data_IF_574836241261
#
_entry.id   IF_574836241261
#
_cell.length_a   1.000
_cell.length_b   1.000
_cell.length_c   1.000
_cell.angle_alpha   90.00
_cell.angle_beta   90.00
_cell.angle_gamma   90.00
#
_symmetry.space_group_name_H-M   'P 1'
#
loop_
_entity.id
_entity.type
_entity.pdbx_description
1 polymer ?
#
# COMPACT_ATOMS: atom_id res chain seq x y z
N UNK A 1 -26.88 -22.51 -5.83
CA UNK A 1 -27.44 -21.43 -4.52
C UNK A 1 -26.15 -21.40 -3.82
N UNK A 2 -25.91 -22.12 -2.67
CA UNK A 2 -25.35 -22.03 -1.38
C UNK A 2 -23.86 -21.66 -1.98
N UNK A 3 -22.97 -22.71 -2.85
CA UNK A 3 -21.73 -22.11 -3.53
C UNK A 3 -21.48 -20.50 -4.01
N UNK A 4 -22.53 -19.60 -4.50
CA UNK A 4 -22.78 -18.20 -5.05
C UNK A 4 -22.57 -17.67 -3.18
N UNK A 5 -23.82 -18.24 -2.53
CA UNK A 5 -23.66 -16.81 -1.25
C UNK A 5 -22.23 -17.47 -0.42
N UNK A 6 -21.88 -18.60 -0.24
CA UNK A 6 -20.52 -18.60 0.39
C UNK A 6 -19.71 -18.01 -0.49
N UNK A 7 -19.37 -18.10 -1.54
CA UNK A 7 -18.28 -17.00 -2.62
C UNK A 7 -18.50 -15.37 -1.93
N UNK A 8 -19.89 -15.36 -2.25
CA UNK A 8 -20.02 -14.02 -1.77
C UNK A 8 -19.71 -13.32 -0.27
N UNK A 9 -20.11 -13.89 1.06
CA UNK A 9 -19.64 -13.85 2.28
C UNK A 9 -18.07 -14.03 1.90
N UNK A 10 -17.14 -15.11 1.94
CA UNK A 10 -15.95 -15.13 1.97
C UNK A 10 -15.58 -13.29 0.77
N UNK A 11 -16.00 -13.03 -0.46
CA UNK A 11 -15.48 -12.12 -0.63
C UNK A 11 -15.57 -10.42 0.07
N UNK A 12 -17.30 -10.56 0.94
CA UNK A 12 -17.24 -9.54 1.91
C UNK A 12 -16.09 -9.71 3.15
N UNK A 13 -16.09 -11.00 3.74
CA UNK A 13 -14.86 -10.79 4.82
C UNK A 13 -13.44 -10.49 4.41
N UNK A 14 -13.01 -10.92 3.06
CA UNK A 14 -11.83 -10.34 2.40
C UNK A 14 -11.47 -8.87 2.52
N UNK A 15 -12.88 -8.31 1.93
CA UNK A 15 -12.86 -6.64 1.68
C UNK A 15 -13.14 -6.34 3.43
N UNK A 16 -13.31 -6.52 4.44
CA UNK A 16 -13.40 -6.36 5.44
C UNK A 16 -11.87 -6.40 6.14
N UNK A 17 -11.51 -7.26 5.59
CA UNK A 17 -9.87 -7.43 6.05
C UNK A 17 -8.97 -6.30 5.43
N UNK A 18 -9.13 -6.62 4.15
CA UNK A 18 -8.57 -5.19 3.43
C UNK A 18 -8.58 -3.92 4.10
N UNK A 19 -9.84 -3.43 4.30
CA UNK A 19 -9.89 -2.18 5.41
C UNK A 19 -9.32 -2.22 6.42
N UNK A 20 -9.03 -3.36 7.35
CA UNK A 20 -8.41 -2.82 8.35
C UNK A 20 -6.69 -2.67 8.19
N UNK A 21 -6.14 -3.39 7.04
CA UNK A 21 -5.27 -3.19 6.38
C UNK A 21 -5.17 -1.90 5.92
N UNK A 22 -5.78 -1.26 5.63
CA UNK A 22 -5.61 0.22 4.82
C UNK A 22 -5.36 1.16 5.75
N UNK A 23 -6.30 0.80 7.13
CA UNK A 23 -6.12 1.57 8.44
C UNK A 23 -4.98 1.54 8.85
N UNK A 24 -4.26 0.42 8.81
CA UNK A 24 -2.88 0.06 9.69
C UNK A 24 -2.04 0.54 8.63
N UNK A 25 -2.27 0.87 7.44
CA UNK A 25 -1.26 1.55 6.37
C UNK A 25 -1.40 3.11 6.64
N UNK A 26 -2.40 3.27 6.70
CA UNK A 26 -2.69 5.17 6.88
C UNK A 26 -1.84 5.14 8.76
N UNK A 27 -2.03 4.53 9.46
CA UNK A 27 -1.50 4.93 10.62
C UNK A 27 -0.08 4.88 10.44
N UNK A 28 0.67 4.06 9.98
CA UNK A 28 1.96 3.50 9.89
C UNK A 28 2.58 4.50 8.82
N UNK A 29 1.94 5.15 7.96
CA UNK A 29 2.08 6.50 6.97
C UNK A 29 1.98 7.50 8.35
N UNK A 30 1.28 7.97 9.16
CA UNK A 30 1.06 9.43 9.52
C UNK A 30 2.30 9.01 10.83
N UNK A 31 2.67 8.20 11.72
CA UNK A 31 3.38 7.99 12.30
C UNK A 31 5.01 8.33 11.99
N UNK A 32 5.47 8.99 12.95
CA UNK A 32 7.12 9.51 13.23
C UNK A 32 8.21 9.15 14.12
N UNK A 33 9.04 8.39 13.63
CA UNK A 33 9.38 8.12 12.48
C UNK A 33 9.08 6.92 12.18
N UNK A 34 8.84 7.46 10.29
CA UNK A 34 8.38 6.37 9.34
C UNK A 34 8.94 4.68 9.78
N UNK A 35 8.11 3.92 9.82
CA UNK A 35 8.86 2.20 9.87
C UNK A 35 9.03 1.45 8.39
N UNK A 36 9.37 1.74 7.69
CA UNK A 36 9.47 1.05 6.80
C UNK A 36 9.61 -0.26 6.64
N UNK A 37 10.07 -1.33 7.32
CA UNK A 37 9.96 -2.28 7.48
C UNK A 37 8.05 -2.65 8.26
N UNK A 38 8.02 -2.18 8.68
CA UNK A 38 6.15 -2.02 9.04
C UNK A 38 5.54 -2.09 8.29
N UNK A 39 5.59 -1.09 7.32
CA UNK A 39 4.83 -0.31 6.17
C UNK A 39 5.12 -1.41 4.53
N UNK A 40 6.42 -2.39 4.87
CA UNK A 40 6.43 -3.04 3.82
C UNK A 40 5.92 -4.95 4.11
N UNK A 41 5.72 -4.73 5.33
CA UNK A 41 4.96 -5.95 5.74
C UNK A 41 3.14 -5.89 5.22
N UNK A 42 2.79 -4.75 5.80
CA UNK A 42 1.61 -4.22 5.63
C UNK A 42 1.39 -4.37 3.70
N UNK A 43 2.08 -3.52 3.35
CA UNK A 43 1.91 -3.82 1.63
C UNK A 43 1.90 -5.07 1.06
N UNK A 44 2.67 -5.80 1.98
CA UNK A 44 2.76 -7.76 1.12
C UNK A 44 1.25 -8.17 1.94
N UNK A 45 0.91 -7.56 3.20
CA UNK A 45 -0.25 -8.43 3.54
C UNK A 45 -1.97 -8.08 2.14
N UNK A 46 -1.48 -6.84 2.15
CA UNK A 46 -2.12 -6.03 0.86
C UNK A 46 -2.44 -6.33 -0.08
N UNK A 47 -1.27 -7.01 -1.04
CA UNK A 47 -1.39 -7.61 -2.05
C UNK A 47 -1.70 -8.91 -2.01
N UNK A 48 -1.79 -9.56 -0.68
CA UNK A 48 -2.04 -11.27 -0.56
C UNK A 48 -3.38 -11.41 -0.62
N UNK A 49 -4.51 -9.94 -0.19
CA UNK A 49 -5.78 -9.93 -0.03
C UNK A 49 -6.10 -10.32 -1.08
N UNK A 50 -5.62 -8.58 -1.75
CA UNK A 50 -6.41 -8.49 -3.13
C UNK A 50 -5.81 -9.64 -3.83
N UNK A 51 -5.09 -10.36 -4.18
CA UNK A 51 -5.01 -11.74 -4.59
C UNK A 51 -6.09 -12.67 -4.29
N UNK A 52 -6.86 -12.27 -3.13
CA UNK A 52 -7.54 -13.83 -2.66
C UNK A 52 -9.12 -12.88 -2.70
N UNK A 53 -9.17 -11.67 -2.79
CA UNK A 53 -10.42 -10.93 -3.42
C UNK A 53 -10.65 -11.25 -5.20
N UNK A 54 -9.79 -11.40 -5.53
CA UNK A 54 -9.48 -11.49 -7.09
C UNK A 54 -9.97 -12.69 -7.32
N UNK A 55 -9.44 -14.01 -6.36
CA UNK A 55 -10.00 -15.56 -6.17
C UNK A 55 -11.21 -15.90 -6.17
N UNK A 56 -11.84 -15.16 -5.03
CA UNK A 56 -13.01 -14.99 -4.71
C UNK A 56 -13.95 -14.16 -5.74
N UNK A 57 -13.69 -13.33 -6.62
CA UNK A 57 -14.31 -12.67 -7.48
C UNK A 57 -14.23 -13.32 -8.87
N UNK A 58 -13.51 -14.49 -9.48
CA UNK A 58 -13.27 -15.28 -9.95
C UNK A 58 -14.37 -16.81 -9.64
N UNK A 59 -14.22 -16.99 -8.31
CA UNK A 59 -15.09 -18.44 -8.30
C UNK A 59 -16.80 -17.36 -8.20
N UNK A 60 -16.78 -16.20 -7.69
CA UNK A 60 -18.47 -16.05 -8.13
C UNK A 60 -18.72 -15.91 -9.21
N UNK A 61 -17.51 -15.13 -10.12
CA UNK A 61 -18.16 -15.27 -11.67
C UNK A 61 -18.13 -16.55 -12.52
N UNK A 62 -17.51 -17.27 -12.05
CA UNK A 62 -18.36 -19.12 -12.29
C UNK A 62 -18.94 -19.54 -11.75
N UNK A 63 -19.43 -19.40 -10.25
CA UNK A 63 -20.72 -19.88 -10.18
C UNK A 63 -22.06 -19.23 -10.19
N UNK A 64 -21.79 -18.04 -11.08
CA UNK A 64 -23.09 -17.34 -11.58
C UNK A 64 -23.00 -17.86 -13.13
N UNK A 65 -22.18 -18.28 -13.93
CA UNK A 65 -22.13 -19.24 -14.99
C UNK A 65 -23.10 -20.51 -14.58
N UNK A 66 -22.33 -21.13 -13.73
CA UNK A 66 -23.15 -22.58 -13.49
C UNK A 66 -24.34 -22.49 -12.95
N UNK A 67 -24.65 -21.17 -11.95
CA UNK A 67 -26.38 -20.92 -12.15
C UNK A 67 -27.55 -20.50 -12.80
N UNK A 68 -26.33 -19.94 -14.07
CA UNK A 68 -27.62 -19.12 -14.94
C UNK A 68 -27.70 -17.71 -14.23
N UNK A 69 -27.02 -16.97 -13.72
CA UNK A 69 -27.30 -15.96 -12.94
C UNK A 69 -26.28 -15.07 -13.38
N UNK A 70 -26.66 -13.84 -13.65
CA UNK A 70 -25.65 -12.49 -13.42
C UNK A 70 -26.48 -11.27 -12.31
N UNK A 71 -25.20 -11.07 -11.90
CA UNK A 71 -25.72 -9.62 -11.04
C UNK A 71 -25.96 -8.80 -11.84
N UNK A 72 -26.76 -7.42 -11.75
CA UNK A 72 -27.53 -7.27 -10.43
C UNK A 72 -28.33 -8.77 -10.12
N UNK A 73 -28.49 -8.78 -8.81
CA UNK A 73 -29.48 -10.22 -8.61
C UNK A 73 -30.82 -10.19 -8.57
N UNK A 74 -31.16 -9.38 -9.41
CA UNK A 74 -32.97 -8.98 -8.99
C UNK A 74 -34.05 -9.84 -8.87
N UNK A 75 -33.88 -10.85 -8.87
CA UNK A 75 -34.55 -12.52 -8.86
C UNK A 75 -34.34 -12.94 -7.16
N UNK A 76 -33.37 -12.47 -6.63
CA UNK A 76 -32.68 -12.94 -5.22
C UNK A 76 -32.07 -11.87 -4.02
N UNK A 77 -33.53 -10.94 -3.47
CA UNK A 77 -33.26 -9.78 -3.13
C UNK A 77 -31.84 -10.08 -1.73
N UNK A 78 -31.83 -11.25 -0.45
CA UNK A 78 -30.43 -11.55 -0.26
C UNK A 78 -29.58 -11.37 -0.72
N UNK A 79 -29.55 -11.86 -1.77
CA UNK A 79 -28.26 -11.69 -2.54
C UNK A 79 -27.90 -10.27 -3.19
N UNK A 80 -28.94 -9.48 -3.80
CA UNK A 80 -28.95 -8.55 -4.16
C UNK A 80 -28.54 -7.16 -3.07
N UNK A 81 -29.05 -7.55 -2.14
CA UNK A 81 -28.37 -6.84 -0.76
C UNK A 81 -27.04 -6.74 -0.45
N UNK A 82 -26.08 -8.26 -0.61
CA UNK A 82 -25.38 -8.50 -0.49
C UNK A 82 -24.22 -7.83 -1.49
N UNK A 83 -25.18 -8.14 -2.30
CA UNK A 83 -23.86 -7.22 -3.69
C UNK A 83 -23.75 -5.66 -3.71
N UNK A 84 -24.93 -5.70 -3.44
CA UNK A 84 -24.92 -3.86 -2.90
C UNK A 84 -23.85 -3.41 -1.92
N UNK A 85 -23.97 -4.32 -0.72
CA UNK A 85 -23.21 -4.01 0.17
C UNK A 85 -21.28 -4.31 -0.30
N UNK A 86 -20.79 -5.30 -0.99
CA UNK A 86 -19.48 -5.42 -1.77
C UNK A 86 -19.67 -4.22 -2.05
N UNK A 87 -20.62 -3.69 -3.24
CA UNK A 87 -19.86 -2.55 -4.23
C UNK A 87 -19.79 -1.30 -3.60
N UNK A 88 -20.58 -1.49 -2.37
CA UNK A 88 -19.79 -0.11 -1.28
C UNK A 88 -19.12 0.11 -0.65
N UNK A 89 -18.37 -1.22 -0.16
CA UNK A 89 -17.40 -1.63 0.73
C UNK A 89 -16.34 -1.26 -0.38
N UNK A 90 -16.47 -2.13 -1.55
CA UNK A 90 -15.09 -2.08 -2.63
C UNK A 90 -15.30 -0.62 -2.74
N UNK A 91 -16.20 0.04 -3.19
CA UNK A 91 -15.45 1.68 -3.48
C UNK A 91 -15.39 2.54 -2.53
N UNK A 92 -15.54 2.35 -0.92
CA UNK A 92 -15.02 2.78 -0.29
C UNK A 92 -13.28 2.41 0.10
N UNK A 93 -13.33 1.31 -0.06
CA UNK A 93 -11.88 0.98 0.44
C UNK A 93 -10.59 1.09 -0.79
N UNK A 94 -11.48 1.58 -2.03
CA UNK A 94 -11.07 2.46 -3.77
C UNK A 94 -10.58 3.74 -3.14
N UNK A 95 -11.43 4.71 -2.44
CA UNK A 95 -11.22 5.59 -2.20
C UNK A 95 -10.10 5.84 -0.70
N UNK A 96 -10.07 4.87 0.16
CA UNK A 96 -9.31 4.98 1.18
C UNK A 96 -8.15 4.59 0.34
N UNK A 97 -7.70 3.16 -0.52
CA UNK A 97 -6.31 3.58 -1.12
C UNK A 97 -5.81 4.53 -1.91
N UNK A 98 -6.89 4.70 -2.51
CA UNK A 98 -6.09 6.45 -3.26
C UNK A 98 -5.76 7.26 -2.44
N UNK A 99 -6.50 7.59 -1.15
CA UNK A 99 -6.02 9.02 -0.61
C UNK A 99 -4.55 8.32 0.80
N UNK A 100 -4.29 7.13 0.91
CA UNK A 100 -3.07 6.75 1.36
C UNK A 100 -2.24 6.82 0.34
N UNK A 101 -2.82 6.47 -1.17
CA UNK A 101 -1.21 6.89 -2.01
C UNK A 101 -0.69 8.56 -2.26
N UNK A 102 -1.77 9.46 -2.18
CA UNK A 102 -1.49 10.39 -1.85
C UNK A 102 -0.79 11.14 -0.88
N UNK A 103 -1.22 10.52 0.51
CA UNK A 103 -0.24 10.78 1.58
C UNK A 103 1.30 10.18 1.37
N UNK A 104 1.30 8.78 0.92
CA UNK A 104 2.87 8.31 1.11
C UNK A 104 3.36 9.84 -0.18
N UNK A 105 2.91 9.95 -1.38
CA UNK A 105 3.67 10.86 -2.11
C UNK A 105 3.84 12.11 -1.74
N UNK A 106 3.16 12.92 -0.59
CA UNK A 106 3.19 13.66 -0.30
C UNK A 106 5.10 13.61 0.77
N UNK A 107 4.43 12.79 1.21
CA UNK A 107 5.86 12.43 2.41
C UNK A 107 6.66 12.25 1.77
N UNK A 108 6.71 11.35 0.36
CA UNK A 108 8.13 11.01 0.11
C UNK A 108 8.60 12.53 -0.46
N UNK A 109 7.57 13.42 -1.02
CA UNK A 109 7.90 14.15 -1.89
C UNK A 109 8.77 15.42 -0.39
N UNK A 110 8.14 15.30 0.42
CA UNK A 110 8.51 16.47 2.08
C UNK A 110 9.78 15.29 2.04
N UNK A 111 10.36 14.24 2.17
CA UNK A 111 11.50 13.73 2.67
C UNK A 111 12.76 14.18 1.68
N UNK A 112 12.11 13.94 0.42
CA UNK A 112 13.15 14.76 -0.83
C UNK A 112 13.14 15.66 -0.32
N UNK A 113 12.69 16.66 -0.28
CA UNK A 113 12.97 18.20 0.14
C UNK A 113 13.74 18.17 0.64
N UNK A 114 13.88 17.49 2.76
CA UNK A 114 14.35 17.67 3.41
C UNK A 114 15.83 17.08 2.96
N UNK A 115 15.63 16.44 2.29
CA UNK A 115 17.24 15.20 1.56
C UNK A 115 17.66 16.49 1.11
N UNK A 116 17.28 17.26 -0.14
CA UNK A 116 18.29 18.44 -0.54
C UNK A 116 18.42 19.58 0.19
N UNK A 117 17.62 20.28 1.38
CA UNK A 117 17.64 20.93 1.94
C UNK A 117 19.44 20.72 3.28
N UNK A 118 19.17 19.49 3.80
CA UNK A 118 20.13 18.87 4.54
C UNK A 118 21.05 18.38 3.24
N UNK A 119 21.21 17.79 2.20
CA UNK A 119 22.58 17.74 1.09
C UNK A 119 22.93 19.06 0.62
N UNK A 120 22.21 20.51 0.79
CA UNK A 120 22.78 21.71 0.22
C UNK A 120 23.03 22.29 1.73
N UNK A 121 23.10 21.98 3.04
CA UNK A 121 23.20 22.31 4.26
C UNK A 121 24.74 21.60 4.48
N UNK A 122 24.65 20.42 4.09
CA UNK A 122 25.74 19.39 4.33
C UNK A 122 26.74 20.14 3.53
N UNK A 123 27.59 20.27 4.82
CA UNK A 123 28.57 21.46 4.81
C UNK A 123 29.79 20.72 3.66
N UNK A 124 29.78 21.21 2.83
CA UNK A 124 31.02 20.81 1.79
C UNK A 124 32.24 21.44 2.76
N UNK A 125 32.45 20.46 3.30
CA UNK A 125 33.83 21.13 4.75
C UNK A 125 34.34 20.84 3.83
N UNK A 126 35.09 22.46 3.23
CA UNK A 126 36.74 23.01 3.20
C UNK A 126 37.26 22.95 4.13
N UNK A 127 37.59 22.14 4.47
CA UNK A 127 38.48 22.38 5.69
C UNK A 127 40.02 23.35 5.03
N UNK A 128 39.34 24.70 5.79
CA UNK A 128 41.19 25.55 5.36
C UNK A 128 41.73 25.28 6.08
N UNK A 129 42.61 24.74 5.60
CA UNK A 129 43.94 24.35 6.34
C UNK A 129 44.81 25.43 6.32
N UNK A 130 45.91 25.45 7.32
CA UNK A 130 46.43 26.78 7.54
C UNK A 130 47.71 27.84 7.08
N UNK A 131 48.14 26.73 5.73
CA UNK A 131 48.95 27.35 4.43
C UNK A 131 48.03 28.14 3.32
N UNK A 132 46.24 27.96 3.59
CA UNK A 132 46.01 28.45 2.45
C UNK A 132 44.93 27.97 1.16
N UNK A 133 45.28 26.69 1.20
CA UNK A 133 45.46 25.82 0.24
C UNK A 133 43.93 25.25 0.34
N UNK A 134 42.24 25.23 -0.10
CA UNK A 134 41.02 24.44 -0.18
C UNK A 134 41.47 23.11 -0.59
N UNK A 135 41.77 21.83 0.00
CA UNK A 135 41.50 20.56 -0.61
C UNK A 135 40.29 20.07 -0.42
N UNK A 136 39.55 20.25 -1.78
CA UNK A 136 38.71 19.07 -2.18
C UNK A 136 38.38 17.89 -1.38
N UNK A 137 37.80 17.54 -0.04
CA UNK A 137 37.84 16.31 0.55
C UNK A 137 37.46 14.68 -0.63
N UNK A 138 38.99 13.72 -0.59
CA UNK A 138 38.91 12.59 -1.43
C UNK A 138 37.55 11.69 -1.25
N UNK A 139 37.36 11.07 -2.17
CA UNK A 139 36.89 10.23 -3.18
C UNK A 139 37.59 8.90 -2.05
N UNK A 140 35.68 8.69 -0.77
CA UNK A 140 36.24 7.05 -1.00
C UNK A 140 36.67 5.87 -1.75
N UNK A 141 38.00 5.89 -2.22
CA UNK A 141 38.27 4.82 -2.62
C UNK A 141 39.19 3.60 -1.45
N UNK A 142 38.52 2.73 -1.79
CA UNK A 142 39.01 1.28 -1.19
C UNK A 142 39.17 1.18 0.70
N UNK A 143 38.43 0.38 1.28
CA UNK A 143 39.20 -0.36 2.30
C UNK A 143 39.74 -1.81 1.68
N UNK A 144 40.88 -1.68 1.14
CA UNK A 144 41.61 -3.07 0.97
C UNK A 144 41.92 -3.46 2.15
N UNK A 145 41.22 -4.35 2.77
CA UNK A 145 41.64 -5.09 4.06
C UNK A 145 42.10 -6.32 3.44
N UNK A 146 43.37 -6.30 2.81
CA UNK A 146 43.81 -7.70 3.23
C UNK A 146 45.13 -7.93 4.23
N UNK A 147 44.65 -9.33 5.31
CA UNK A 147 44.94 -9.79 6.23
C UNK A 147 46.41 -10.37 5.83
#
# INVERSE_FOLDING_TARGET
>A
MDNLTLALRQLDQALDKLGQILQVEYQLLVTVPLQPVALQGVTHDKSQQLSAVAHYDALRQRAEIDCGLRAPYARHPDLDDLWARIQVRTRDLHEQNRRNGVSLEAQMAHVRSLSAVIKALAPQQMFYCADGASHHGMRLQNLDINA
#
